data_IF_998938503450
#
_entry.id   IF_998938503450
#
_cell.length_a   1.000
_cell.length_b   1.000
_cell.length_c   1.000
_cell.angle_alpha   90.00
_cell.angle_beta   90.00
_cell.angle_gamma   90.00
#
_symmetry.space_group_name_H-M   'P 1'
#
loop_
_entity.id
_entity.type
_entity.pdbx_description
1 polymer ?
#
# COMPACT_ATOMS: atom_id res chain seq x y z
N UNK A 1 -11.32 25.59 -53.78
CA UNK A 1 -11.23 25.73 -52.20
C UNK A 1 -11.23 24.89 -51.72
N UNK A 2 -10.02 24.02 -51.57
CA UNK A 2 -9.75 23.01 -50.83
C UNK A 2 -9.15 23.42 -49.29
N UNK A 3 -10.51 23.04 -48.69
CA UNK A 3 -10.71 22.37 -46.99
C UNK A 3 -10.01 21.16 -46.78
N UNK A 4 -8.62 21.47 -45.93
CA UNK A 4 -7.82 20.47 -45.53
C UNK A 4 -8.34 20.30 -44.33
N UNK A 5 -9.56 18.89 -44.26
CA UNK A 5 -10.10 18.29 -42.79
C UNK A 5 -8.37 17.95 -41.97
N UNK A 6 -8.59 18.94 -41.14
CA UNK A 6 -7.47 18.51 -40.21
C UNK A 6 -8.01 17.45 -39.08
N UNK A 7 -7.45 16.02 -38.56
CA UNK A 7 -7.97 14.65 -38.62
C UNK A 7 -8.32 15.16 -37.05
N UNK A 8 -9.23 14.95 -36.49
CA UNK A 8 -9.65 14.87 -35.01
C UNK A 8 -8.65 13.78 -33.55
N UNK A 9 -7.91 13.31 -34.25
CA UNK A 9 -6.64 12.63 -33.51
C UNK A 9 -6.59 13.06 -32.09
N UNK A 10 -6.28 14.65 -32.13
CA UNK A 10 -5.49 15.37 -30.97
C UNK A 10 -6.38 15.40 -29.58
N UNK A 11 -7.90 15.48 -30.08
CA UNK A 11 -9.14 15.74 -29.13
C UNK A 11 -8.66 14.51 -28.34
N UNK A 12 -9.11 13.11 -29.13
CA UNK A 12 -9.47 11.93 -27.88
C UNK A 12 -8.21 11.49 -27.33
N UNK A 13 -6.72 11.78 -27.58
CA UNK A 13 -5.52 11.31 -26.95
C UNK A 13 -5.79 12.41 -25.99
N UNK A 14 -6.19 13.70 -26.04
CA UNK A 14 -5.82 15.04 -24.59
C UNK A 14 -7.14 13.98 -23.67
N UNK A 15 -8.13 13.99 -23.77
CA UNK A 15 -9.22 13.36 -23.25
C UNK A 15 -9.04 12.36 -22.67
N UNK A 16 -8.26 11.60 -23.38
CA UNK A 16 -7.81 9.66 -22.27
C UNK A 16 -6.35 9.96 -21.35
N UNK A 17 -5.74 10.79 -21.69
CA UNK A 17 -4.84 11.50 -20.56
C UNK A 17 -5.50 12.27 -19.58
N UNK A 18 -6.21 13.16 -19.35
CA UNK A 18 -7.04 13.79 -18.55
C UNK A 18 -7.72 12.87 -17.84
N UNK A 19 -8.12 11.88 -18.21
CA UNK A 19 -9.07 10.73 -17.62
C UNK A 19 -8.42 9.70 -16.94
N UNK A 20 -6.61 9.82 -17.25
CA UNK A 20 -5.75 8.75 -16.85
C UNK A 20 -5.33 9.51 -15.47
N UNK A 21 -5.26 11.19 -15.38
CA UNK A 21 -4.32 11.74 -14.64
C UNK A 21 -5.52 11.85 -13.63
N UNK A 22 -7.01 12.27 -13.66
CA UNK A 22 -7.57 12.38 -12.98
C UNK A 22 -7.99 11.09 -11.98
N UNK A 23 -7.61 9.92 -12.89
CA UNK A 23 -8.22 8.20 -11.57
C UNK A 23 -6.63 8.73 -10.64
N UNK A 24 -5.59 8.75 -11.40
CA UNK A 24 -4.14 8.14 -10.84
C UNK A 24 -4.66 9.99 -9.57
N UNK A 25 -5.18 10.58 -9.54
CA UNK A 25 -5.22 11.90 -8.62
C UNK A 25 -6.00 11.06 -7.44
N UNK A 26 -7.37 10.84 -8.25
CA UNK A 26 -7.97 9.81 -7.38
C UNK A 26 -7.94 8.80 -6.51
N UNK A 27 -6.87 8.15 -7.27
CA UNK A 27 -6.00 7.18 -6.36
C UNK A 27 -5.15 7.40 -5.32
N UNK A 28 -4.75 8.60 -5.30
CA UNK A 28 -3.39 9.16 -4.46
C UNK A 28 -4.21 9.73 -3.58
N UNK A 29 -5.45 10.24 -3.60
CA UNK A 29 -6.37 10.63 -2.92
C UNK A 29 -6.62 9.57 -1.80
N UNK A 30 -7.60 8.83 -2.30
CA UNK A 30 -8.07 7.50 -2.11
C UNK A 30 -7.11 7.31 -1.03
N UNK A 31 -5.98 6.76 -1.27
CA UNK A 31 -4.78 6.19 -0.29
C UNK A 31 -4.22 6.83 0.42
N UNK A 32 -3.84 8.00 0.18
CA UNK A 32 -3.80 9.17 1.57
C UNK A 32 -4.56 8.85 2.75
N UNK A 33 -5.66 8.77 2.45
CA UNK A 33 -7.41 8.30 3.30
C UNK A 33 -7.38 7.32 3.75
N UNK A 34 -7.08 6.49 3.17
CA UNK A 34 -6.80 4.82 3.45
C UNK A 34 -5.71 4.80 4.36
N UNK A 35 -4.54 5.38 4.90
CA UNK A 35 -3.48 5.15 5.24
C UNK A 35 -3.64 5.49 6.95
N UNK A 36 -4.09 7.08 6.45
CA UNK A 36 -4.40 7.78 7.52
C UNK A 36 -5.56 7.25 8.54
N UNK A 37 -6.89 6.54 7.83
CA UNK A 37 -7.48 5.49 8.40
C UNK A 37 -7.37 4.05 8.93
N UNK A 38 -6.12 3.81 8.22
CA UNK A 38 -5.39 2.43 8.60
C UNK A 38 -4.86 2.82 9.90
N UNK A 39 -4.05 4.10 10.18
CA UNK A 39 -2.90 4.24 10.81
C UNK A 39 -3.49 4.36 12.44
N UNK A 40 -5.03 5.01 12.01
CA UNK A 40 -5.52 5.43 13.69
C UNK A 40 -6.26 3.94 14.29
N UNK A 41 -6.88 3.21 12.92
CA UNK A 41 -7.46 1.86 13.38
C UNK A 41 -6.22 1.01 13.76
N UNK A 42 -5.41 1.09 13.56
CA UNK A 42 -4.03 -0.32 14.16
C UNK A 42 -3.66 0.19 15.42
N UNK A 43 -3.98 1.78 15.88
CA UNK A 43 -3.38 2.24 17.11
C UNK A 43 -4.91 1.77 18.08
N UNK A 44 -5.77 1.98 17.37
CA UNK A 44 -6.86 1.15 18.90
C UNK A 44 -6.79 -0.31 18.75
N UNK A 45 -6.06 -1.29 17.87
CA UNK A 45 -5.98 -2.54 17.85
C UNK A 45 -4.71 -2.38 18.61
N UNK A 46 -3.89 -1.63 19.28
CA UNK A 46 -2.66 -1.66 20.27
C UNK A 46 -1.09 -1.62 19.54
N UNK A 47 -0.93 -0.96 18.33
CA UNK A 47 -0.20 -0.96 17.54
C UNK A 47 0.79 0.46 17.97
N UNK A 48 2.07 0.16 18.01
CA UNK A 48 2.83 1.75 18.53
C UNK A 48 3.44 2.07 16.89
N UNK A 49 3.00 3.20 16.30
CA UNK A 49 3.71 3.12 14.77
C UNK A 49 4.60 4.01 15.34
N UNK A 50 6.22 3.73 14.63
CA UNK A 50 7.21 4.24 14.51
C UNK A 50 7.38 5.09 13.02
N UNK A 51 7.57 4.71 12.07
CA UNK A 51 7.13 5.05 11.08
C UNK A 51 5.82 5.25 10.20
N UNK A 52 5.86 5.92 9.25
CA UNK A 52 4.54 6.06 8.02
C UNK A 52 5.58 6.34 6.47
N UNK A 53 4.50 5.83 5.17
CA UNK A 53 5.49 6.31 4.40
C UNK A 53 6.50 5.99 4.13
N UNK A 54 7.84 4.95 4.51
CA UNK A 54 8.86 5.43 4.76
C UNK A 54 9.35 4.95 3.28
N UNK A 55 10.20 5.69 2.74
CA UNK A 55 10.78 5.56 1.41
C UNK A 55 12.65 5.53 1.64
N UNK A 56 12.95 4.30 1.42
CA UNK A 56 14.55 4.23 1.51
C UNK A 56 15.37 5.24 0.81
N UNK A 57 16.47 5.97 0.59
CA UNK A 57 17.48 6.44 -0.20
C UNK A 57 18.21 5.19 -0.97
N UNK A 58 18.22 5.23 -2.25
CA UNK A 58 19.09 4.74 -3.26
C UNK A 58 18.66 3.42 -3.83
N UNK A 59 17.37 3.05 -2.95
CA UNK A 59 16.87 2.13 -3.06
C UNK A 59 14.90 1.99 -4.05
N UNK A 60 14.43 1.57 -4.62
CA UNK A 60 13.07 1.52 -5.20
C UNK A 60 12.10 0.56 -4.15
N UNK A 61 11.29 1.29 -3.29
CA UNK A 61 10.42 0.37 -2.62
C UNK A 61 9.76 1.28 -1.92
N UNK A 62 8.75 1.27 -0.72
CA UNK A 62 7.75 2.07 -0.10
C UNK A 62 7.35 1.05 1.07
N UNK A 63 7.19 1.28 2.43
CA UNK A 63 6.63 1.07 3.71
C UNK A 63 5.54 2.24 3.71
N UNK A 64 4.01 1.33 3.98
CA UNK A 64 2.88 1.98 3.90
C UNK A 64 3.07 2.56 6.04
N UNK A 65 3.55 1.82 6.85
CA UNK A 65 3.06 1.36 8.24
C UNK A 65 4.03 0.64 9.12
N UNK A 66 4.85 1.11 10.01
CA UNK A 66 5.68 0.33 10.63
C UNK A 66 5.78 0.78 12.12
N UNK A 67 5.17 -0.26 12.90
CA UNK A 67 5.00 -0.61 14.08
C UNK A 67 4.94 -2.01 14.72
N UNK A 68 4.81 -1.66 16.32
CA UNK A 68 4.97 -2.41 17.41
C UNK A 68 3.40 -3.10 17.27
N UNK A 69 3.44 -4.58 17.33
CA UNK A 69 2.72 -5.22 17.88
C UNK A 69 3.27 -5.83 18.93
N UNK A 70 2.90 -5.44 20.53
CA UNK A 70 3.61 -6.07 21.91
C UNK A 70 5.18 -5.93 21.42
N UNK A 71 5.93 -6.98 21.24
CA UNK A 71 7.18 -6.87 20.50
C UNK A 71 7.48 -7.38 19.24
N UNK A 72 6.38 -7.45 18.64
CA UNK A 72 6.76 -7.84 17.20
C UNK A 72 6.48 -6.48 16.27
N UNK A 73 7.91 -6.33 15.55
CA UNK A 73 7.79 -5.02 14.92
C UNK A 73 7.24 -5.74 13.48
N UNK A 74 6.03 -4.64 12.47
CA UNK A 74 5.00 -5.49 11.63
C UNK A 74 5.34 -4.53 11.08
N UNK A 75 5.27 -4.82 9.91
CA UNK A 75 5.44 -3.51 8.61
C UNK A 75 4.11 -4.36 7.92
N UNK A 76 3.08 -3.14 7.51
CA UNK A 76 1.86 -3.39 7.60
C UNK A 76 1.60 -2.95 6.06
N UNK A 77 1.09 -3.34 5.28
CA UNK A 77 0.78 -2.49 3.75
C UNK A 77 -0.83 -2.25 3.92
N UNK A 78 -1.05 -1.39 3.41
CA UNK A 78 -2.66 -0.66 3.40
C UNK A 78 -2.92 -0.69 2.00
N UNK A 79 -4.07 -1.47 2.20
CA UNK A 79 -4.92 -1.69 0.78
C UNK A 79 -6.41 -1.14 0.91
N UNK A 80 -6.81 -0.68 -0.32
CA UNK A 80 -7.98 0.57 0.05
C UNK A 80 -8.80 -0.46 -1.47
N UNK A 81 -9.80 -1.23 -1.12
CA UNK A 81 -10.94 -1.93 -2.12
C UNK A 81 -11.17 -1.12 -2.49
N UNK A 82 -10.91 -0.88 -4.44
CA UNK A 82 -12.03 -0.21 -4.93
C UNK A 82 -13.62 -1.29 -5.14
N UNK A 83 -14.54 -0.61 -5.71
CA UNK A 83 -15.72 -0.69 -5.73
C UNK A 83 -16.22 -1.97 -7.26
N UNK A 84 -15.00 -2.33 -8.00
CA UNK A 84 -14.70 -3.29 -8.93
C UNK A 84 -14.18 -4.22 -8.79
N UNK A 85 -13.25 -4.26 -7.42
CA UNK A 85 -12.40 -5.35 -7.03
C UNK A 85 -13.39 -6.56 -6.39
N UNK A 86 -13.46 -7.72 -6.62
CA UNK A 86 -14.49 -8.52 -6.41
C UNK A 86 -13.94 -9.02 -4.68
N UNK A 87 -15.49 -9.40 -4.08
CA UNK A 87 -15.11 -9.91 -2.83
C UNK A 87 -14.51 -10.81 -2.86
N UNK A 88 -13.74 -11.50 -3.57
CA UNK A 88 -13.18 -13.07 -3.48
C UNK A 88 -12.05 -12.73 -3.97
N UNK A 89 -11.53 -11.89 -4.00
CA UNK A 89 -9.65 -11.73 -3.77
C UNK A 89 -9.77 -11.66 -2.64
N UNK A 90 -9.44 -12.79 -1.98
CA UNK A 90 -8.47 -12.63 -0.44
C UNK A 90 -7.69 -12.01 -0.45
N UNK A 91 -7.68 -11.24 0.98
CA UNK A 91 -6.58 -10.08 1.05
C UNK A 91 -5.21 -10.79 0.55
N UNK A 92 -4.97 -11.92 1.71
CA UNK A 92 -4.00 -12.85 1.21
C UNK A 92 -3.37 -13.18 -0.31
N UNK A 93 -3.91 -13.03 -1.41
CA UNK A 93 -3.77 -13.18 -2.87
C UNK A 93 -3.03 -12.09 -3.21
N UNK A 94 -3.45 -10.75 -2.63
CA UNK A 94 -3.30 -9.42 -3.25
C UNK A 94 -1.93 -8.58 -2.80
N UNK A 95 -1.49 -9.49 -2.43
CA UNK A 95 0.04 -8.67 -2.32
C UNK A 95 1.05 -9.79 -3.38
N UNK A 96 1.27 -9.57 -4.81
CA UNK A 96 2.51 -10.24 -5.37
C UNK A 96 3.43 -10.14 -4.91
N UNK A 97 4.02 -11.36 -5.96
CA UNK A 97 5.57 -12.00 -5.25
C UNK A 97 6.41 -10.89 -5.60
N UNK A 98 5.98 -9.96 -6.62
CA UNK A 98 7.10 -9.09 -7.32
C UNK A 98 7.28 -7.39 -5.60
N UNK A 99 5.85 -7.39 -5.04
CA UNK A 99 5.69 -6.71 -4.31
C UNK A 99 6.26 -7.17 -2.82
N UNK A 100 5.72 -8.32 -2.86
CA UNK A 100 6.39 -9.52 -1.83
C UNK A 100 7.95 -8.52 -1.24
N UNK A 101 8.86 -9.27 -2.70
CA UNK A 101 10.30 -9.20 -2.48
C UNK A 101 10.49 -7.37 -2.05
N UNK A 102 10.24 -6.75 -2.79
CA UNK A 102 10.06 -4.99 -2.90
C UNK A 102 9.98 -4.85 -1.40
N UNK A 103 8.92 -5.14 -0.88
CA UNK A 103 8.35 -4.61 0.58
C UNK A 103 9.96 -5.18 1.41
N UNK A 104 9.78 -6.77 1.41
CA UNK A 104 10.87 -7.19 2.05
C UNK A 104 12.53 -6.72 1.96
N UNK A 105 12.95 -6.44 0.95
CA UNK A 105 14.29 -5.42 1.22
C UNK A 105 13.88 -4.14 1.30
N UNK A 106 12.96 -3.68 1.09
CA UNK A 106 12.80 -2.05 1.74
C UNK A 106 12.59 -2.47 3.85
N UNK A 107 12.16 -3.38 4.01
CA UNK A 107 11.95 -3.53 5.48
C UNK A 107 13.66 -4.06 5.98
N UNK A 108 14.13 -4.51 5.09
CA UNK A 108 16.10 -5.03 5.35
C UNK A 108 16.82 -3.47 5.35
N UNK A 109 16.53 -2.93 4.79
CA UNK A 109 16.79 -1.17 4.40
C UNK A 109 16.22 -0.60 5.99
N UNK A 110 15.35 -0.60 6.00
CA UNK A 110 14.56 -0.20 7.54
C UNK A 110 15.50 -0.50 8.85
N UNK A 111 15.38 -1.72 8.55
CA UNK A 111 16.31 -2.61 9.75
C UNK A 111 17.44 -1.64 10.10
N UNK A 112 18.21 -2.27 8.82
CA UNK A 112 19.79 -1.31 9.17
C UNK A 112 19.23 0.15 9.35
N UNK A 113 18.77 0.85 8.85
CA UNK A 113 19.52 2.31 8.75
C UNK A 113 18.63 2.90 10.21
N UNK A 114 17.65 2.25 11.11
CA UNK A 114 17.19 2.38 12.34
C UNK A 114 17.74 1.78 13.33
N UNK A 115 18.92 0.98 12.90
CA UNK A 115 19.74 -0.06 14.08
C UNK A 115 18.57 -0.68 15.02
N UNK A 116 17.49 -1.50 14.05
CA UNK A 116 16.85 -2.18 14.84
C UNK A 116 17.39 -3.30 16.06
N UNK A 117 17.23 -3.85 16.78
CA UNK A 117 17.56 -4.90 17.58
C UNK A 117 17.45 -6.23 17.25
N UNK A 118 17.20 -7.31 17.12
CA UNK A 118 16.56 -8.28 17.07
C UNK A 118 14.77 -8.80 17.65
N UNK A 119 14.14 -8.80 17.38
CA UNK A 119 12.74 -8.60 17.62
C UNK A 119 12.08 -9.64 16.56
N UNK A 120 10.59 -9.87 16.87
CA UNK A 120 10.14 -10.35 16.00
C UNK A 120 9.52 -10.18 14.67
N UNK A 121 10.06 -9.98 13.74
CA UNK A 121 9.30 -9.41 12.49
C UNK A 121 8.10 -9.94 11.74
N UNK A 122 7.17 -9.15 11.37
CA UNK A 122 5.86 -9.47 10.47
C UNK A 122 5.68 -8.33 9.53
N UNK A 123 5.06 -9.42 8.59
CA UNK A 123 4.17 -8.73 7.29
C UNK A 123 3.05 -8.76 7.48
N UNK A 124 2.22 -7.84 7.77
CA UNK A 124 0.89 -7.60 7.96
C UNK A 124 0.02 -7.08 6.64
N UNK A 125 -1.39 -7.71 6.43
CA UNK A 125 -2.34 -6.80 5.16
C UNK A 125 -3.31 -6.43 6.00
N UNK A 126 -3.66 -4.89 5.51
CA UNK A 126 -4.85 -3.88 6.34
C UNK A 126 -5.73 -3.68 5.37
N UNK A 127 -6.64 -4.67 4.65
CA UNK A 127 -7.48 -4.17 3.96
C UNK A 127 -8.74 -3.36 4.26
N UNK A 128 -9.13 -2.30 3.43
CA UNK A 128 -10.29 -1.40 3.91
C UNK A 128 -11.18 -1.36 2.76
N UNK A 129 -12.50 -1.64 3.23
CA UNK A 129 -13.52 -1.21 2.37
C UNK A 129 -14.37 -0.38 2.59
N UNK A 130 -14.31 1.08 1.30
CA UNK A 130 -15.07 2.08 1.85
C UNK A 130 -16.06 2.43 0.73
N UNK A 131 -17.22 1.73 1.19
CA UNK A 131 -18.09 1.70 0.31
C UNK A 131 -18.92 3.46 0.63
N UNK A 132 -19.32 4.20 -0.28
CA UNK A 132 -20.55 5.27 0.20
C UNK A 132 -21.34 4.99 0.58
N UNK A 133 -21.70 5.58 1.94
CA UNK A 133 -22.83 5.42 2.57
C UNK A 133 -23.02 4.37 3.37
N UNK A 134 -21.38 3.68 3.38
CA UNK A 134 -21.36 2.69 4.95
C UNK A 134 -20.60 3.09 5.59
N UNK A 135 -20.59 2.46 6.43
CA UNK A 135 -19.18 2.29 7.64
C UNK A 135 -18.10 1.40 7.00
N UNK A 136 -17.14 1.57 6.88
CA UNK A 136 -15.65 1.13 6.16
C UNK A 136 -15.33 -0.14 7.36
N UNK A 137 -15.39 -1.07 6.13
CA UNK A 137 -15.27 -2.89 6.82
C UNK A 137 -13.53 -3.04 6.57
N UNK A 138 -13.09 -3.45 7.55
CA UNK A 138 -11.46 -3.46 8.09
C UNK A 138 -11.71 -5.10 8.01
N UNK A 139 -10.13 -5.63 7.89
CA UNK A 139 -9.95 -6.94 7.83
C UNK A 139 -8.27 -6.90 8.00
N UNK A 140 -7.82 -7.01 9.01
CA UNK A 140 -6.02 -6.77 9.49
C UNK A 140 -6.01 -8.22 9.29
N UNK A 141 -5.13 -8.66 8.56
CA UNK A 141 -4.32 -10.07 8.33
C UNK A 141 -3.18 -9.88 8.63
N UNK A 142 -2.69 -10.81 10.04
CA UNK A 142 -1.62 -10.68 10.70
C UNK A 142 -0.66 -12.02 9.55
N UNK A 143 0.79 -11.97 9.66
CA UNK A 143 1.37 -13.08 9.13
C UNK A 143 1.03 -13.13 7.52
N UNK A 144 0.28 -11.92 6.89
CA UNK A 144 -0.32 -11.97 5.38
C UNK A 144 1.15 -12.95 4.44
N UNK A 145 2.52 -12.62 4.94
CA UNK A 145 3.39 -13.47 4.46
C UNK A 145 4.82 -13.64 5.37
N UNK A 146 4.89 -14.62 5.43
CA UNK A 146 6.18 -15.11 5.54
C UNK A 146 7.41 -14.85 4.96
N UNK A 147 8.54 -13.80 4.63
CA UNK A 147 9.57 -13.89 3.60
C UNK A 147 11.16 -14.57 4.62
N UNK A 148 11.56 -15.56 3.83
CA UNK A 148 12.61 -15.43 4.52
C UNK A 148 13.74 -14.39 4.59
N UNK A 149 13.85 -13.84 5.70
CA UNK A 149 15.03 -12.67 6.05
C UNK A 149 16.17 -12.90 6.19
N UNK A 150 16.70 -14.26 5.80
CA UNK A 150 18.04 -14.56 6.28
C UNK A 150 18.34 -14.17 7.65
N UNK A 151 18.06 -14.88 8.44
CA UNK A 151 18.34 -15.30 9.96
C UNK A 151 19.68 -15.31 9.48
N UNK A 152 20.45 -14.42 10.26
CA UNK A 152 22.27 -15.07 10.12
C UNK A 152 21.86 -15.72 11.42
N UNK A 153 22.05 -16.69 12.02
CA UNK A 153 21.98 -17.89 12.74
C UNK A 153 23.22 -17.76 13.45
#
# INVERSE_FOLDING_TARGET
MIGSCVPSWGRLREQANFSSEAKKLEARSTGVRGETYAYWYLRRQGYVFVAKNYMPRGIKGELDLVGYDGKTLAFVEVRMRTVKEDAAALPELSVTREKQRVVVRTAQRFLAERHVDECPLRFDVLAIDNRPGQPPVVRLHKDAFSPDLGRRD
#
